data_IF_085028937996
#
_entry.id   IF_085028937996
#
_cell.length_a   1.000
_cell.length_b   1.000
_cell.length_c   1.000
_cell.angle_alpha   90.00
_cell.angle_beta   90.00
_cell.angle_gamma   90.00
#
_symmetry.space_group_name_H-M   'P 1'
#
loop_
_entity.id
_entity.type
_entity.pdbx_description
1 polymer ?
#
# COMPACT_ATOMS: atom_id res chain seq x y z
N UNK A 1 8.61 -15.46 -8.49
CA UNK A 1 7.73 -15.96 -7.55
C UNK A 1 7.44 -15.64 -6.21
N UNK A 2 6.13 -15.32 -5.86
CA UNK A 2 5.89 -15.49 -4.00
C UNK A 2 6.69 -16.62 -3.34
N UNK A 3 7.43 -16.48 -2.76
CA UNK A 3 8.24 -17.38 -1.61
C UNK A 3 7.27 -18.20 -0.77
N UNK A 4 7.59 -19.59 -1.05
CA UNK A 4 6.64 -20.90 -0.71
C UNK A 4 6.31 -20.58 0.91
N UNK A 5 7.30 -19.75 2.39
CA UNK A 5 6.72 -19.29 3.14
C UNK A 5 6.74 -17.99 3.79
N UNK A 6 6.17 -17.37 4.61
CA UNK A 6 5.85 -15.96 4.74
C UNK A 6 5.47 -15.92 5.65
N UNK A 7 5.84 -16.03 7.14
CA UNK A 7 5.97 -16.11 8.02
C UNK A 7 7.78 -15.31 8.25
N UNK A 8 7.59 -14.39 8.38
CA UNK A 8 9.32 -13.73 8.42
C UNK A 8 9.34 -13.14 9.79
N UNK A 9 10.49 -13.49 10.57
CA UNK A 9 10.92 -12.91 12.05
C UNK A 9 11.12 -11.32 12.00
N UNK A 10 10.27 -11.01 13.07
CA UNK A 10 10.22 -9.51 13.62
C UNK A 10 10.35 -9.29 15.24
N UNK A 11 10.21 -8.82 15.44
CA UNK A 11 10.58 -8.21 17.15
C UNK A 11 9.63 -8.43 17.68
N UNK A 12 8.44 -8.91 17.60
CA UNK A 12 6.77 -9.34 18.14
C UNK A 12 6.83 -10.96 17.53
N UNK A 13 8.22 -11.66 17.32
CA UNK A 13 8.23 -12.80 16.48
C UNK A 13 7.59 -13.41 14.79
N UNK A 14 6.78 -14.12 14.42
CA UNK A 14 6.90 -14.81 12.94
C UNK A 14 5.65 -13.78 12.65
N UNK A 15 5.58 -13.01 11.90
CA UNK A 15 4.94 -11.83 11.09
C UNK A 15 4.97 -12.09 9.91
N UNK A 16 3.76 -11.47 8.98
CA UNK A 16 3.44 -11.17 7.62
C UNK A 16 2.83 -10.03 7.89
N UNK A 17 3.38 -8.91 6.36
CA UNK A 17 2.65 -7.75 6.47
C UNK A 17 1.70 -8.03 5.36
N UNK A 18 0.73 -7.19 5.24
CA UNK A 18 -0.35 -6.90 4.42
C UNK A 18 -0.15 -5.79 3.46
N UNK A 19 0.16 -5.49 1.86
CA UNK A 19 0.68 -4.30 1.77
C UNK A 19 -0.84 -4.26 0.60
N UNK A 20 -1.50 -3.33 0.78
CA UNK A 20 -2.97 -3.08 0.34
C UNK A 20 -3.15 -1.79 -0.29
N UNK A 21 -4.24 -1.80 -1.37
CA UNK A 21 -4.37 -0.61 -1.68
C UNK A 21 -5.90 -0.48 -1.33
N UNK A 22 -6.62 1.05 -1.07
CA UNK A 22 -7.91 1.34 -0.97
C UNK A 22 -8.61 1.84 -1.56
N UNK A 23 -9.66 1.38 -2.42
CA UNK A 23 -10.59 2.78 -2.80
C UNK A 23 -11.70 3.20 -2.20
N UNK A 24 -11.82 4.11 -2.22
CA UNK A 24 -13.33 5.77 -1.61
C UNK A 24 -14.24 4.54 -0.84
N UNK A 25 -14.68 3.53 -1.44
CA UNK A 25 -15.74 2.67 -0.85
C UNK A 25 -14.75 1.69 0.49
N UNK A 26 -13.52 1.38 0.51
CA UNK A 26 -12.49 0.39 1.54
C UNK A 26 -12.99 -0.53 0.54
N UNK A 27 -12.88 -0.75 -0.58
CA UNK A 27 -12.40 -1.78 -1.23
C UNK A 27 -10.77 -1.81 -1.69
N UNK A 28 -10.79 -3.36 -1.49
CA UNK A 28 -9.37 -3.64 -1.65
C UNK A 28 -9.09 -4.17 -3.09
N UNK A 29 -8.35 -2.97 -4.21
CA UNK A 29 -8.22 -3.52 -5.37
C UNK A 29 -6.69 -4.02 -5.94
N UNK A 30 -5.88 -3.90 -4.72
CA UNK A 30 -4.79 -4.69 -4.79
C UNK A 30 -4.12 -5.14 -3.43
N UNK A 31 -3.82 -6.14 -3.80
CA UNK A 31 -3.10 -6.96 -2.38
C UNK A 31 -1.72 -7.36 -2.50
N UNK A 32 -0.55 -7.39 -1.68
CA UNK A 32 0.77 -7.96 -2.15
C UNK A 32 1.16 -8.50 -0.30
N UNK A 33 1.32 -9.52 -0.24
CA UNK A 33 1.98 -10.18 1.11
C UNK A 33 3.23 -9.84 1.37
N UNK A 34 3.87 -9.34 2.35
CA UNK A 34 6.02 -9.82 2.51
C UNK A 34 5.97 -10.68 3.58
N UNK A 35 7.23 -10.97 3.88
CA UNK A 35 7.79 -11.66 5.14
C UNK A 35 8.16 -10.50 6.05
N UNK A 36 7.28 -10.54 7.69
CA UNK A 36 7.61 -9.26 8.82
C UNK A 36 8.61 -8.61 8.45
N UNK A 37 9.59 -9.24 8.50
CA UNK A 37 11.24 -8.14 8.40
C UNK A 37 11.06 -6.85 7.00
N UNK A 38 9.72 -7.24 6.50
CA UNK A 38 10.40 -6.86 4.60
C UNK A 38 9.87 -5.13 5.19
N UNK A 39 10.74 -4.10 4.75
CA UNK A 39 10.27 -2.82 4.92
C UNK A 39 8.74 -1.78 3.93
N UNK A 40 8.05 -1.42 4.72
CA UNK A 40 6.63 -1.36 3.35
C UNK A 40 7.03 -0.36 2.14
N UNK A 41 8.47 0.56 1.89
CA UNK A 41 8.40 1.35 1.24
C UNK A 41 8.65 0.92 -0.38
N UNK A 42 9.46 -0.35 -0.41
CA UNK A 42 9.67 -1.08 -1.49
C UNK A 42 8.35 -1.48 -2.02
N UNK A 43 7.02 -2.00 -1.58
CA UNK A 43 6.25 -2.71 -1.66
C UNK A 43 5.15 -1.47 -2.33
N UNK A 44 5.43 -0.24 -2.47
CA UNK A 44 4.19 0.24 -2.68
C UNK A 44 3.97 0.76 -4.51
N UNK A 45 5.18 0.02 -5.16
CA UNK A 45 5.07 0.23 -6.89
C UNK A 45 4.28 -1.57 -6.87
N UNK A 46 4.90 -2.44 -6.06
CA UNK A 46 3.89 -3.64 -6.11
C UNK A 46 2.79 -3.66 -6.08
N UNK A 47 2.18 -2.86 -4.77
CA UNK A 47 1.07 -2.70 -4.63
C UNK A 47 0.02 -2.08 -5.85
N UNK A 48 0.63 -0.66 -6.48
CA UNK A 48 0.29 -0.26 -7.30
C UNK A 48 -0.20 -0.92 -8.69
N UNK A 49 1.27 -2.08 -8.98
CA UNK A 49 1.70 -2.49 -10.21
C UNK A 49 0.33 -3.54 -10.05
N UNK A 50 0.00 -3.78 -9.21
CA UNK A 50 -1.38 -4.88 -8.80
C UNK A 50 -2.85 -4.55 -8.89
N UNK A 51 -2.74 -3.36 -9.21
CA UNK A 51 -4.17 -2.75 -9.75
C UNK A 51 -4.48 -3.26 -10.62
N UNK A 52 -6.28 -3.54 -10.45
CA UNK A 52 -6.89 -3.93 -11.93
C UNK A 52 -7.74 -4.51 -11.67
N UNK A 53 -9.06 -2.86 -11.95
CA UNK A 53 -10.64 -3.09 -11.83
C UNK A 53 -11.36 -2.87 -12.96
N UNK A 54 -11.94 -4.24 -13.26
CA UNK A 54 -12.70 -4.27 -14.37
C UNK A 54 -13.35 -3.20 -14.78
N UNK A 55 -13.93 -2.57 -15.65
CA UNK A 55 -14.34 -1.60 -16.04
C UNK A 55 -16.27 -3.01 -16.60
N UNK A 56 -17.11 -2.32 -16.70
CA UNK A 56 -18.43 -2.56 -17.17
C UNK A 56 -19.07 -2.70 -18.25
N UNK A 57 -18.12 -1.85 -18.79
CA UNK A 57 -18.25 -1.36 -20.33
C UNK A 57 -17.06 -2.52 -20.98
N UNK A 58 -16.94 -2.68 -22.30
CA UNK A 58 -15.79 -3.34 -23.07
C UNK A 58 -14.61 -2.62 -23.26
N UNK A 59 -13.50 -3.07 -22.82
CA UNK A 59 -12.18 -2.40 -22.20
C UNK A 59 -11.46 -2.64 -21.76
N UNK A 60 -9.59 -1.97 -21.34
CA UNK A 60 -9.26 -2.74 -20.97
C UNK A 60 -9.01 -1.99 -19.14
N UNK A 61 -9.54 -2.89 -18.32
CA UNK A 61 -9.49 -2.85 -16.86
C UNK A 61 -8.50 -1.60 -16.89
N UNK A 62 -9.37 -1.02 -15.10
CA UNK A 62 -8.28 0.23 -15.20
C UNK A 62 -7.39 -0.40 -14.09
N UNK A 63 -6.17 -0.07 -14.36
CA UNK A 63 -4.67 -0.46 -13.84
C UNK A 63 -4.41 0.99 -12.59
N UNK A 64 -4.32 2.17 -13.45
CA UNK A 64 -3.56 3.44 -12.67
C UNK A 64 -4.99 4.25 -12.13
N UNK A 65 -4.77 4.69 -10.57
CA UNK A 65 -4.95 5.67 -9.80
C UNK A 65 -5.14 7.32 -10.10
N UNK A 66 -6.33 7.74 -10.23
CA UNK A 66 -6.19 9.26 -10.22
C UNK A 66 -5.17 9.92 -9.23
N UNK A 67 -5.00 9.94 -8.10
CA UNK A 67 -4.63 9.95 -7.04
C UNK A 67 -4.24 8.55 -6.24
N UNK A 68 -3.19 9.08 -5.01
CA UNK A 68 -3.18 8.02 -4.15
C UNK A 68 -2.40 8.89 -2.61
N UNK A 69 -3.25 8.55 -1.54
CA UNK A 69 -2.26 9.05 -0.55
C UNK A 69 -1.93 7.59 0.43
N UNK A 70 0.27 7.60 0.90
CA UNK A 70 0.46 6.80 1.27
C UNK A 70 0.70 7.72 2.89
N UNK A 71 1.44 6.48 3.86
CA UNK A 71 1.89 6.79 5.14
C UNK A 71 3.20 7.36 4.71
N UNK A 72 3.56 8.03 5.81
CA UNK A 72 5.01 8.68 5.80
C UNK A 72 5.82 7.53 5.76
N UNK A 73 5.77 6.29 6.26
CA UNK A 73 6.75 5.43 6.27
C UNK A 73 7.10 5.45 4.55
N UNK A 74 6.14 5.29 4.14
CA UNK A 74 6.53 5.29 2.17
C UNK A 74 6.76 6.63 2.09
N UNK A 75 8.02 7.49 3.02
CA UNK A 75 8.60 8.59 2.24
C UNK A 75 10.49 8.02 1.93
N UNK A 76 10.75 7.15 2.70
CA UNK A 76 12.41 6.34 2.80
C UNK A 76 13.40 6.89 1.72
N UNK A 77 14.21 6.42 1.24
CA UNK A 77 15.47 6.42 0.06
C UNK A 77 14.86 5.97 -1.46
N UNK A 78 13.69 4.67 -0.86
CA UNK A 78 12.97 4.29 -1.84
C UNK A 78 11.80 5.26 -2.18
N UNK A 79 11.17 6.04 -1.45
CA UNK A 79 10.26 6.92 -1.80
C UNK A 79 11.18 8.36 -3.23
N UNK A 80 12.24 8.12 -3.19
CA UNK A 80 12.55 8.51 -4.52
C UNK A 80 12.11 8.09 -6.06
N UNK A 81 12.50 6.76 -5.60
CA UNK A 81 11.83 5.59 -6.59
C UNK A 81 10.42 5.33 -7.01
N UNK A 82 9.94 5.77 -5.84
CA UNK A 82 8.14 5.68 -5.44
C UNK A 82 7.62 6.97 -6.35
N UNK A 83 8.19 8.28 -5.74
CA UNK A 83 7.91 9.67 -6.64
C UNK A 83 8.23 9.79 -7.75
N UNK A 84 9.79 9.28 -8.26
CA UNK A 84 10.00 8.87 -9.24
C UNK A 84 8.60 7.87 -11.05
N UNK A 85 8.52 6.85 -10.16
CA UNK A 85 7.49 6.05 -10.67
C UNK A 85 6.00 6.61 -10.73
N UNK A 86 5.55 7.19 -9.50
CA UNK A 86 4.44 7.98 -9.46
C UNK A 86 4.42 8.90 -10.87
N UNK A 87 5.46 9.75 -11.01
CA UNK A 87 5.46 10.82 -11.71
C UNK A 87 5.44 9.90 -13.43
N UNK A 88 6.22 9.26 -13.39
CA UNK A 88 6.10 8.11 -14.74
C UNK A 88 5.31 8.21 -15.12
N UNK A 89 3.96 7.75 -13.96
CA UNK A 89 2.40 7.07 -14.40
C UNK A 89 1.69 8.13 -14.51
N UNK A 90 1.99 9.27 -14.41
CA UNK A 90 0.98 10.42 -14.48
C UNK A 90 0.15 10.79 -12.91
N UNK A 91 0.64 9.90 -11.99
CA UNK A 91 -0.28 9.58 -10.93
C UNK A 91 0.00 10.69 -9.89
N UNK A 92 -1.19 11.58 -9.12
CA UNK A 92 -1.06 12.43 -8.31
C UNK A 92 -0.90 11.86 -7.17
N UNK A 93 -0.24 12.42 -6.24
CA UNK A 93 -0.02 11.83 -4.86
C UNK A 93 0.23 12.42 -3.46
N UNK A 94 0.10 12.24 -2.91
CA UNK A 94 0.14 12.79 -1.51
C UNK A 94 1.07 11.91 -0.34
N UNK A 95 2.51 12.27 0.04
CA UNK A 95 2.87 11.39 1.16
C UNK A 95 3.97 12.10 1.62
N UNK A 96 3.08 12.65 2.93
CA UNK A 96 4.39 12.97 3.86
C UNK A 96 5.57 13.02 4.00
N UNK A 97 6.64 14.03 4.19
CA UNK A 97 8.14 14.00 4.25
C UNK A 97 8.08 14.09 6.08
N UNK A 98 9.17 13.29 6.67
CA UNK A 98 9.49 13.00 7.82
C UNK A 98 10.15 14.62 8.08
N UNK A 99 10.23 15.14 9.37
CA UNK A 99 10.42 16.64 9.73
C UNK A 99 12.13 16.57 9.44
N UNK A 100 12.59 15.55 10.18
CA UNK A 100 14.22 15.11 9.80
C UNK A 100 14.67 15.19 8.45
N UNK A 101 13.91 14.69 7.53
CA UNK A 101 14.06 14.42 6.11
C UNK A 101 13.73 15.66 5.57
N UNK A 102 12.61 16.85 5.98
CA UNK A 102 12.54 17.91 4.92
C UNK A 102 13.70 19.08 5.96
N UNK A 103 14.21 18.83 6.90
CA UNK A 103 15.37 19.60 7.78
C UNK A 103 17.13 19.20 6.94
N UNK A 104 17.04 17.96 6.52
CA UNK A 104 18.19 17.18 6.00
C UNK A 104 17.95 17.50 4.32
N UNK A 105 16.93 17.98 3.64
CA UNK A 105 16.62 18.50 2.43
C UNK A 105 17.06 19.80 2.27
N UNK A 106 16.16 20.88 3.39
CA UNK A 106 16.64 22.20 3.49
C UNK A 106 18.19 22.42 3.98
N UNK A 107 19.05 21.87 4.43
CA UNK A 107 20.27 21.82 4.80
C UNK A 107 21.10 21.60 3.28
N UNK A 108 20.87 20.57 2.66
CA UNK A 108 21.15 20.61 1.16
C UNK A 108 21.07 20.85 0.17
N UNK A 109 19.83 22.66 0.48
CA UNK A 109 19.89 23.81 -0.68
C UNK A 109 19.50 23.51 -1.38
N UNK A 110 19.38 23.63 -2.73
CA UNK A 110 19.75 23.27 -4.25
C UNK A 110 19.79 21.89 -4.66
N UNK A 111 20.76 20.91 -3.86
CA UNK A 111 21.30 19.67 -4.34
C UNK A 111 20.05 18.58 -3.15
N UNK A 112 19.42 19.14 -2.65
CA UNK A 112 18.37 18.55 -1.69
C UNK A 112 17.15 18.18 -2.65
N UNK A 113 17.08 18.87 -3.61
CA UNK A 113 15.85 18.46 -4.79
C UNK A 113 14.78 19.12 -4.52
N UNK A 114 13.48 19.17 -5.22
CA UNK A 114 12.27 19.80 -5.36
C UNK A 114 11.29 19.35 -3.85
N UNK A 115 10.92 20.38 -3.17
CA UNK A 115 10.19 20.18 -2.12
C UNK A 115 8.81 19.36 -2.31
N UNK A 116 8.39 18.09 -1.97
CA UNK A 116 6.89 17.61 -2.13
C UNK A 116 5.67 18.44 -1.61
N UNK A 117 4.86 18.70 -2.56
CA UNK A 117 3.67 19.45 -2.32
C UNK A 117 2.73 18.02 -1.25
N UNK A 118 2.34 18.97 -0.18
CA UNK A 118 1.57 18.41 0.84
C UNK A 118 -0.36 18.73 1.03
N UNK A 119 -1.44 17.98 0.53
CA UNK A 119 -2.55 18.22 0.09
C UNK A 119 -2.87 17.67 1.75
N UNK A 120 -3.41 18.32 2.45
CA UNK A 120 -3.78 18.00 3.47
C UNK A 120 -5.06 17.19 3.63
N UNK A 121 -6.56 17.80 2.79
CA UNK A 121 -7.30 17.30 2.29
C UNK A 121 -7.46 16.19 1.51
N UNK A 122 -6.74 16.06 1.00
CA UNK A 122 -6.38 14.71 0.68
C UNK A 122 -5.81 13.31 1.36
N UNK A 123 -4.70 14.51 1.97
CA UNK A 123 -4.54 12.93 3.24
C UNK A 123 -5.13 12.64 3.89
N UNK A 124 -6.26 13.65 4.45
CA UNK A 124 -7.34 12.66 5.19
C UNK A 124 -8.21 11.26 4.72
N UNK A 125 -8.01 11.29 3.45
CA UNK A 125 -8.57 10.27 2.79
C UNK A 125 -7.81 9.14 2.87
N UNK A 126 -6.23 8.98 4.02
CA UNK A 126 -5.59 7.89 4.35
C UNK A 126 -6.52 6.74 5.03
N UNK A 127 -7.49 7.88 5.91
CA UNK A 127 -8.43 7.08 6.85
C UNK A 127 -9.33 6.11 6.32
N UNK A 128 -9.00 5.63 4.88
CA UNK A 128 -10.14 4.80 3.77
C UNK A 128 -9.58 3.59 4.39
N UNK A 129 -8.04 3.65 3.66
CA UNK A 129 -7.06 2.12 4.02
C UNK A 129 -6.97 1.70 5.41
N UNK A 130 -6.99 2.90 6.78
CA UNK A 130 -7.33 2.10 7.98
C UNK A 130 -8.67 1.23 7.88
N UNK A 131 -9.51 2.12 7.44
CA UNK A 131 -10.74 1.51 7.57
C UNK A 131 -10.96 0.07 6.69
N UNK A 132 -10.49 -0.25 5.39
CA UNK A 132 -10.63 -1.19 4.92
C UNK A 132 -9.53 -2.21 5.37
N UNK A 133 -8.49 -2.27 6.27
CA UNK A 133 -7.45 -2.87 6.90
C UNK A 133 -8.78 -3.14 8.14
N UNK A 134 -8.99 -2.67 9.02
CA UNK A 134 -10.09 -2.78 9.79
C UNK A 134 -11.61 -3.93 9.37
N UNK A 135 -11.83 -3.82 8.38
CA UNK A 135 -12.61 -4.58 7.78
C UNK A 135 -12.58 -5.88 7.54
N UNK A 136 -10.70 -5.60 6.91
CA UNK A 136 -10.52 -7.05 6.60
C UNK A 136 -10.05 -8.03 8.02
N UNK A 137 -10.01 -7.21 9.13
CA UNK A 137 -9.81 -7.73 10.18
C UNK A 137 -11.08 -7.89 10.72
N UNK A 138 -11.90 -8.14 10.45
CA UNK A 138 -13.20 -8.41 11.12
C UNK A 138 -13.40 -9.76 10.74
N UNK A 139 -12.81 -10.32 9.81
CA UNK A 139 -12.83 -11.48 9.37
C UNK A 139 -11.55 -12.47 10.49
N UNK A 140 -12.02 -13.27 11.37
CA UNK A 140 -10.77 -13.96 12.64
C UNK A 140 -10.04 -14.37 11.57
N UNK A 141 -10.24 -15.85 10.58
CA UNK A 141 -8.81 -16.16 10.17
C UNK A 141 -7.82 -15.03 9.36
N UNK A 142 -8.62 -13.55 8.96
CA UNK A 142 -7.14 -12.94 8.45
C UNK A 142 -6.67 -12.16 9.95
N UNK A 143 -7.14 -11.94 10.79
CA UNK A 143 -7.06 -11.30 11.66
C UNK A 143 -5.93 -12.09 13.05
N UNK A 144 -5.93 -13.38 12.77
CA UNK A 144 -5.45 -13.88 13.16
C UNK A 144 -4.18 -14.77 13.04
N UNK A 145 -4.28 -15.39 11.40
CA UNK A 145 -3.68 -16.19 10.66
C UNK A 145 -3.30 -17.40 11.84
N UNK A 146 -3.63 -18.44 10.85
CA UNK A 146 -2.83 -19.84 11.35
C UNK A 146 -1.83 -20.29 9.74
N UNK A 147 -2.65 -19.31 9.13
CA UNK A 147 -1.90 -20.02 7.60
C UNK A 147 -0.54 -19.96 7.75
N UNK A 148 0.63 -21.04 7.76
CA UNK A 148 1.94 -21.24 7.50
C UNK A 148 2.38 -20.85 5.83
N UNK A 149 1.64 -21.03 4.71
CA UNK A 149 1.97 -20.71 3.76
C UNK A 149 1.80 -19.71 3.27
N UNK A 150 2.26 -18.71 2.50
CA UNK A 150 1.67 -17.76 2.67
C UNK A 150 1.06 -17.31 0.98
N UNK A 151 0.90 -18.39 0.09
CA UNK A 151 -0.38 -18.42 -0.89
C UNK A 151 -1.74 -18.77 -0.25
N UNK A 152 -1.94 -19.71 1.03
CA UNK A 152 -2.75 -20.12 1.74
C UNK A 152 -3.68 -18.67 2.34
N UNK A 153 -2.60 -17.86 2.70
CA UNK A 153 -3.04 -16.71 3.77
C UNK A 153 -3.72 -15.43 2.54
N UNK A 154 -2.64 -15.74 1.06
CA UNK A 154 -3.39 -14.62 0.37
C UNK A 154 -4.91 -15.31 -0.22
N UNK A 155 -4.79 -16.67 -0.04
CA UNK A 155 -6.37 -16.93 -0.77
C UNK A 155 -7.65 -16.20 0.65
N UNK A 156 -7.14 -16.35 1.79
CA UNK A 156 -8.01 -16.25 3.04
C UNK A 156 -8.41 -14.32 2.57
N UNK A 157 -7.24 -13.70 2.82
CA UNK A 157 -7.48 -12.05 2.66
C UNK A 157 -8.18 -11.83 0.82
N UNK A 158 -8.29 -12.90 0.16
CA UNK A 158 -8.31 -12.36 -1.05
C UNK A 158 -9.91 -12.00 -0.81
N UNK A 159 -10.15 -14.12 -0.45
CA UNK A 159 -11.68 -13.81 -0.08
C UNK A 159 -12.27 -13.21 0.73
N UNK A 160 -11.85 -12.48 1.77
CA UNK A 160 -12.36 -11.61 3.19
C UNK A 160 -12.17 -10.52 1.85
N UNK A 161 -11.22 -10.11 1.22
CA UNK A 161 -11.86 -8.68 0.25
C UNK A 161 -12.59 -9.25 -0.89
N UNK A 162 -12.54 -9.76 -1.36
CA UNK A 162 -13.90 -10.01 -1.95
C UNK A 162 -15.76 -10.10 -1.13
N UNK A 163 -15.41 -10.64 -0.31
CA UNK A 163 -17.15 -10.50 0.42
C UNK A 163 -17.46 -8.99 0.71
N UNK A 164 -16.12 -8.17 1.38
CA UNK A 164 -15.85 -6.84 1.24
C UNK A 164 -16.50 -5.53 -0.23
N UNK A 165 -16.21 -6.41 -1.13
CA UNK A 165 -16.53 -5.95 -2.55
C UNK A 165 -17.67 -6.37 -2.57
N UNK A 166 -18.73 -7.37 -2.11
CA UNK A 166 -20.03 -7.50 -2.23
C UNK A 166 -21.38 -6.99 -1.64
N UNK A 167 -20.72 -6.51 -0.90
CA UNK A 167 -21.02 -5.79 0.78
C UNK A 167 -21.36 -4.51 -0.08
N UNK A 168 -20.28 -3.86 -0.81
CA UNK A 168 -19.94 -2.15 -0.84
C UNK A 168 -20.75 -1.67 -2.17
#
# INVERSE_FOLDING_TARGET
>A
GQTGECPGRSRGGFTTKIHLSADGRCRVPSLVLTPGQHGDSPQLERALRAVRVPRLRPGRPRTRPDSMAADKAYSSRANRANRAYLRRHKTRHTIPEPRDQRAHRRRRGSAGGRPTGFDAERYKARNVVERAINRLKNFRAVATRYDKRAYIFLGTVTLAALIIWLRT
#
